data_IF_964865667959
#
_entry.id   IF_964865667959
#
_cell.length_a   1.000
_cell.length_b   1.000
_cell.length_c   1.000
_cell.angle_alpha   90.00
_cell.angle_beta   90.00
_cell.angle_gamma   90.00
#
_symmetry.space_group_name_H-M   'P 1'
#
loop_
_entity.id
_entity.type
_entity.pdbx_description
1 polymer ?
#
# COMPACT_ATOMS: atom_id res chain seq x y z
N UNK A 1 13.28 -24.92 58.08
CA UNK A 1 12.34 -24.34 56.93
C UNK A 1 12.67 -24.04 55.84
N UNK A 2 12.67 -24.34 54.66
CA UNK A 2 13.02 -23.80 53.54
C UNK A 2 12.42 -24.52 52.17
N UNK A 3 11.02 -24.25 52.16
CA UNK A 3 9.85 -24.37 51.31
C UNK A 3 10.68 -24.21 49.51
N UNK A 4 11.09 -25.13 48.89
CA UNK A 4 11.52 -24.60 47.50
C UNK A 4 9.93 -24.73 46.51
N UNK A 5 10.00 -23.38 46.07
CA UNK A 5 8.79 -23.19 45.22
C UNK A 5 9.68 -23.70 44.03
N UNK A 6 7.62 -24.31 42.88
CA UNK A 6 8.46 -24.87 41.56
C UNK A 6 8.22 -22.83 40.47
N UNK A 7 9.10 -23.26 40.01
CA UNK A 7 9.18 -22.41 38.89
C UNK A 7 7.92 -22.25 37.75
N UNK A 8 7.08 -21.02 37.75
CA UNK A 8 5.89 -21.22 36.27
C UNK A 8 6.36 -21.57 35.12
N UNK A 9 6.26 -22.45 34.45
CA UNK A 9 6.98 -22.72 33.28
C UNK A 9 6.62 -21.45 31.92
N UNK A 10 7.99 -21.25 31.52
CA UNK A 10 8.09 -20.32 29.86
C UNK A 10 6.46 -20.95 29.57
N UNK A 11 6.11 -20.22 28.80
CA UNK A 11 4.99 -20.43 27.62
C UNK A 11 5.70 -21.17 26.55
N UNK A 12 5.63 -22.52 26.60
CA UNK A 12 6.16 -23.33 25.14
C UNK A 12 6.02 -22.73 23.97
N UNK A 13 6.61 -21.90 23.10
CA UNK A 13 6.99 -21.96 21.78
C UNK A 13 6.42 -23.41 21.50
N UNK A 14 4.87 -23.16 20.76
CA UNK A 14 4.56 -24.51 19.96
C UNK A 14 5.39 -24.60 18.32
N UNK A 15 6.16 -25.65 18.81
CA UNK A 15 6.72 -26.23 17.77
C UNK A 15 5.65 -26.26 16.42
N UNK A 16 6.08 -25.87 15.28
CA UNK A 16 5.03 -26.04 14.02
C UNK A 16 4.88 -27.58 13.79
N UNK A 17 3.64 -28.01 13.88
CA UNK A 17 3.48 -29.51 13.82
C UNK A 17 3.32 -29.99 11.84
N UNK A 18 4.59 -30.84 12.05
CA UNK A 18 5.06 -30.70 10.59
C UNK A 18 3.51 -31.64 9.59
N UNK A 19 3.16 -32.40 10.05
CA UNK A 19 2.13 -32.95 9.76
C UNK A 19 0.31 -31.49 9.12
N UNK A 20 0.38 -30.55 9.57
CA UNK A 20 -0.87 -29.30 9.06
C UNK A 20 -0.23 -28.95 8.09
N UNK A 21 -0.95 -28.47 6.77
CA UNK A 21 -0.95 -28.47 5.73
C UNK A 21 -0.76 -26.80 6.18
N UNK A 22 -0.03 -26.01 5.42
CA UNK A 22 0.69 -24.39 5.71
C UNK A 22 -0.52 -23.76 5.48
N UNK A 23 -1.30 -22.88 6.45
CA UNK A 23 -2.73 -21.92 6.49
C UNK A 23 -2.50 -21.14 4.99
N UNK A 24 -1.53 -20.74 4.48
CA UNK A 24 -1.47 -19.89 3.53
C UNK A 24 -1.82 -20.84 2.59
N UNK A 25 -1.20 -22.07 2.21
CA UNK A 25 -1.76 -22.75 0.91
C UNK A 25 -3.22 -23.38 1.14
N UNK A 26 -3.52 -23.55 2.50
CA UNK A 26 -5.15 -24.60 2.72
C UNK A 26 -5.94 -22.76 2.29
N UNK A 27 -5.80 -22.26 2.94
CA UNK A 27 -6.34 -20.79 2.42
C UNK A 27 -7.05 -20.52 0.88
N UNK A 28 -5.09 -20.59 0.09
CA UNK A 28 -5.34 -20.40 -1.35
C UNK A 28 -5.87 -21.40 -1.93
N UNK A 29 -6.23 -22.73 -1.51
CA UNK A 29 -6.68 -23.99 -2.27
C UNK A 29 -8.27 -23.41 -2.35
N UNK A 30 -9.04 -23.08 -1.01
CA UNK A 30 -9.97 -22.75 -0.35
C UNK A 30 -10.94 -21.89 -1.43
N UNK A 31 -10.00 -20.52 -1.54
CA UNK A 31 -10.37 -19.50 -2.54
C UNK A 31 -10.36 -19.73 -4.23
N UNK A 32 -9.65 -20.99 -4.51
CA UNK A 32 -9.94 -20.49 -5.84
C UNK A 32 -10.93 -21.01 -6.39
N UNK A 33 -11.27 -20.22 -7.62
CA UNK A 33 -12.26 -20.08 -8.28
C UNK A 33 -13.66 -19.85 -7.87
N UNK A 34 -14.92 -19.97 -7.62
CA UNK A 34 -15.94 -19.94 -7.37
C UNK A 34 -16.32 -20.67 -6.23
N UNK A 35 -16.05 -20.00 -5.20
CA UNK A 35 -16.88 -20.63 -3.71
C UNK A 35 -17.33 -20.71 -3.49
N UNK A 36 -17.82 -22.28 -3.07
CA UNK A 36 -19.76 -22.44 -2.68
C UNK A 36 -20.01 -22.55 -1.09
N UNK A 37 -21.15 -22.18 -0.78
CA UNK A 37 -21.73 -21.46 0.62
C UNK A 37 -21.18 -22.21 1.68
N UNK A 38 -20.45 -23.65 0.82
CA UNK A 38 -19.26 -24.92 2.20
C UNK A 38 -18.26 -24.06 2.51
N UNK A 39 -17.65 -23.95 1.37
CA UNK A 39 -16.17 -23.54 1.28
C UNK A 39 -16.10 -22.01 1.92
N UNK A 40 -16.99 -20.76 1.59
CA UNK A 40 -17.23 -20.19 2.43
C UNK A 40 -16.97 -19.97 3.89
N UNK A 41 -17.67 -21.08 4.55
CA UNK A 41 -17.93 -21.20 5.66
C UNK A 41 -16.12 -21.98 6.49
N UNK A 42 -15.72 -22.71 5.61
CA UNK A 42 -14.59 -23.02 6.07
C UNK A 42 -13.31 -22.45 5.95
N UNK A 43 -13.73 -21.42 4.98
CA UNK A 43 -12.30 -20.16 5.09
C UNK A 43 -12.50 -19.18 6.59
N UNK A 44 -13.94 -18.71 7.05
CA UNK A 44 -13.75 -18.55 8.29
C UNK A 44 -13.34 -18.96 9.19
N UNK A 45 -13.89 -20.70 9.31
CA UNK A 45 -12.95 -21.04 10.61
C UNK A 45 -11.76 -21.64 10.32
N UNK A 46 -11.09 -21.32 9.27
CA UNK A 46 -9.63 -21.31 9.20
C UNK A 46 -9.25 -20.37 9.65
N UNK A 47 -9.62 -19.32 9.20
CA UNK A 47 -9.00 -17.98 9.85
C UNK A 47 -9.24 -17.58 11.31
N UNK A 48 -10.68 -18.27 11.84
CA UNK A 48 -10.41 -17.76 13.24
C UNK A 48 -9.81 -18.76 14.05
N UNK A 49 -9.42 -20.15 13.81
CA UNK A 49 -8.24 -20.92 14.29
C UNK A 49 -7.19 -20.37 14.49
N UNK A 50 -6.32 -19.46 13.54
CA UNK A 50 -5.24 -19.26 13.08
C UNK A 50 -4.60 -18.04 14.50
N UNK A 51 -3.97 -18.20 15.13
CA UNK A 51 -3.17 -17.11 16.41
C UNK A 51 -2.61 -15.99 14.68
N UNK A 52 -2.20 -14.79 15.25
CA UNK A 52 -2.07 -13.64 15.06
C UNK A 52 -1.24 -13.77 13.71
N UNK A 53 0.16 -14.49 14.38
CA UNK A 53 1.43 -14.49 13.32
C UNK A 53 0.88 -15.67 12.21
N UNK A 54 -0.20 -16.98 12.39
CA UNK A 54 -0.56 -17.50 11.45
C UNK A 54 -1.42 -16.94 10.39
N UNK A 55 -2.05 -16.12 10.73
CA UNK A 55 -3.36 -15.21 10.20
C UNK A 55 -2.24 -14.36 9.53
N UNK A 56 -1.80 -13.66 10.16
CA UNK A 56 -0.53 -12.76 8.85
C UNK A 56 0.16 -13.55 8.01
N UNK A 57 0.47 -14.33 8.06
CA UNK A 57 1.22 -15.35 6.68
C UNK A 57 -0.13 -15.97 5.82
N UNK A 58 -0.99 -16.36 6.50
CA UNK A 58 -1.91 -16.56 5.84
C UNK A 58 -2.17 -15.48 4.57
N UNK A 59 -2.70 -14.55 5.15
CA UNK A 59 -3.48 -13.53 4.29
C UNK A 59 -2.22 -12.85 3.57
N UNK A 60 -0.82 -12.71 3.61
CA UNK A 60 0.00 -12.48 2.98
C UNK A 60 0.21 -13.50 2.01
N UNK A 61 0.00 -14.10 2.41
CA UNK A 61 0.29 -15.74 0.96
C UNK A 61 -1.40 -15.65 -0.14
N UNK A 62 -1.75 -14.93 0.21
CA UNK A 62 -3.18 -14.78 -0.72
C UNK A 62 -2.98 -13.50 -1.49
N UNK A 63 -3.91 -13.73 -2.39
CA UNK A 63 -4.28 -12.53 -2.74
C UNK A 63 -5.69 -11.81 -2.18
N UNK A 64 -6.15 -10.38 -1.19
CA UNK A 64 -6.53 -10.29 -0.66
C UNK A 64 -7.86 -10.17 -0.71
N UNK A 65 -8.23 -9.32 -2.34
CA UNK A 65 -8.98 -9.18 -3.45
C UNK A 65 -9.73 -10.31 -3.50
N UNK A 66 -9.46 -11.56 -3.86
CA UNK A 66 -9.46 -12.65 -4.30
C UNK A 66 -10.11 -13.08 -2.64
N UNK A 67 -9.60 -13.15 -1.20
CA UNK A 67 -10.09 -13.70 -0.25
C UNK A 67 -11.37 -12.75 -0.03
N UNK A 68 -11.60 -11.66 -0.12
CA UNK A 68 -13.27 -10.83 -0.17
C UNK A 68 -13.90 -11.15 -1.13
N UNK A 69 -13.74 -11.09 -2.64
CA UNK A 69 -14.35 -11.40 -3.74
C UNK A 69 -15.00 -13.29 -3.05
N UNK A 70 -14.42 -14.16 -2.36
CA UNK A 70 -14.57 -15.79 -2.30
C UNK A 70 -15.28 -15.54 -0.83
N UNK A 71 -15.87 -14.31 -0.08
CA UNK A 71 -16.91 -14.74 0.41
C UNK A 71 -17.85 -13.47 0.60
N UNK A 72 -19.46 -14.31 0.41
CA UNK A 72 -20.61 -13.02 0.21
C UNK A 72 -21.69 -13.03 1.19
N UNK A 73 -22.21 -12.23 1.47
CA UNK A 73 -23.49 -11.50 1.95
C UNK A 73 -24.45 -11.93 1.84
N UNK A 74 -25.54 -13.17 2.39
CA UNK A 74 -26.47 -13.92 1.14
C UNK A 74 -27.50 -13.11 2.11
N UNK A 75 -28.60 -13.36 0.95
CA UNK A 75 -30.36 -12.32 1.16
C UNK A 75 -30.77 -13.60 2.35
N UNK A 76 -30.55 -14.78 1.88
CA UNK A 76 -30.79 -15.70 2.74
C UNK A 76 -29.94 -16.65 3.11
N UNK A 77 -29.33 -16.58 4.37
CA UNK A 77 -27.90 -17.04 4.65
C UNK A 77 -27.27 -16.40 5.57
N UNK A 78 -25.77 -16.73 5.84
CA UNK A 78 -25.39 -16.44 7.20
C UNK A 78 -24.14 -15.07 6.33
N UNK A 79 -24.22 -14.17 6.88
CA UNK A 79 -23.01 -12.58 6.59
C UNK A 79 -21.88 -12.95 6.83
N UNK A 80 -21.34 -13.56 5.81
CA UNK A 80 -19.90 -14.47 5.72
C UNK A 80 -18.80 -12.69 5.45
N UNK A 81 -19.48 -12.14 4.42
CA UNK A 81 -18.40 -11.08 4.16
C UNK A 81 -18.27 -10.22 5.73
N UNK A 82 -19.44 -10.07 6.24
CA UNK A 82 -19.66 -9.33 7.40
C UNK A 82 -18.99 -9.71 8.50
N UNK A 83 -19.05 -10.91 8.37
CA UNK A 83 -17.96 -11.72 9.81
C UNK A 83 -16.70 -11.75 9.56
N UNK A 84 -15.81 -12.21 8.48
CA UNK A 84 -14.74 -11.68 8.17
C UNK A 84 -13.97 -10.14 7.80
N UNK A 85 -15.10 -9.27 7.85
CA UNK A 85 -14.82 -7.65 8.04
C UNK A 85 -14.45 -7.56 9.73
N UNK A 86 -15.39 -8.26 10.83
CA UNK A 86 -15.52 -7.90 12.05
C UNK A 86 -14.40 -8.90 12.36
N UNK A 87 -13.96 -10.26 11.97
CA UNK A 87 -12.50 -10.75 12.29
C UNK A 87 -11.36 -9.83 11.77
N UNK A 88 -11.27 -9.42 11.12
CA UNK A 88 -10.09 -8.53 10.56
C UNK A 88 -10.14 -6.93 11.55
N UNK A 89 -11.29 -6.52 11.89
CA UNK A 89 -11.32 -5.29 12.84
C UNK A 89 -10.95 -6.04 14.37
N UNK A 90 -11.46 -6.93 14.38
CA UNK A 90 -11.32 -7.58 15.73
C UNK A 90 -9.78 -8.04 16.09
N UNK A 91 -8.63 -8.55 14.99
CA UNK A 91 -7.62 -8.66 15.12
C UNK A 91 -6.53 -7.59 14.43
N UNK A 92 -6.90 -6.54 14.22
CA UNK A 92 -6.48 -5.36 13.27
C UNK A 92 -5.00 -4.65 13.93
N UNK A 93 -4.75 -4.94 15.18
CA UNK A 93 -3.68 -4.19 16.06
C UNK A 93 -2.26 -5.57 15.98
N UNK A 94 -3.31 -6.83 15.76
CA UNK A 94 -1.78 -7.95 15.70
C UNK A 94 -1.21 -8.30 15.01
N UNK A 95 -1.91 -7.88 13.49
CA UNK A 95 -1.99 -8.10 11.94
C UNK A 95 -0.32 -7.75 11.97
N UNK A 96 0.86 -8.07 11.32
CA UNK A 96 2.09 -7.57 10.11
C UNK A 96 1.93 -6.40 9.69
N UNK A 97 2.74 -5.83 9.51
CA UNK A 97 2.79 -5.02 8.64
C UNK A 97 2.49 -5.32 6.77
N UNK A 98 2.72 -6.55 6.66
CA UNK A 98 2.62 -7.15 5.41
C UNK A 98 1.47 -7.35 4.83
N UNK A 99 0.61 -8.18 5.93
CA UNK A 99 -0.73 -8.33 6.14
C UNK A 99 -1.45 -7.21 6.08
N UNK A 100 -1.48 -6.41 6.91
CA UNK A 100 -2.14 -4.89 6.36
C UNK A 100 -2.09 -4.35 5.11
N UNK A 101 -0.90 -4.31 4.64
CA UNK A 101 -1.01 -3.53 3.58
C UNK A 101 -1.85 -4.34 2.83
N UNK A 102 -1.91 -5.75 2.59
CA UNK A 102 -2.39 -6.93 1.56
C UNK A 102 -4.03 -6.69 1.91
N UNK A 103 -4.44 -6.49 3.11
CA UNK A 103 -5.68 -6.06 3.00
C UNK A 103 -6.24 -4.85 2.55
N UNK A 104 -5.53 -4.03 2.92
CA UNK A 104 -6.06 -2.47 2.71
C UNK A 104 -6.05 -2.63 1.15
N UNK A 105 -4.89 -3.23 0.36
CA UNK A 105 -4.69 -3.17 -1.05
C UNK A 105 -6.24 -4.13 -1.38
N UNK A 106 -6.71 -5.18 -0.66
CA UNK A 106 -7.90 -6.47 -1.14
C UNK A 106 -9.15 -5.32 -1.36
N UNK A 107 -8.87 -4.63 -0.23
CA UNK A 107 -9.92 -3.95 -0.01
C UNK A 107 -10.50 -2.59 -1.00
N UNK A 108 -9.66 -2.27 -1.61
CA UNK A 108 -9.51 -1.61 -2.63
C UNK A 108 -10.21 -2.21 -4.28
N UNK A 109 -9.73 -3.25 -4.47
CA UNK A 109 -10.38 -4.24 -5.29
C UNK A 109 -11.81 -4.18 -5.88
N UNK A 110 -11.88 -3.53 -6.81
CA UNK A 110 -13.48 -3.71 -7.21
C UNK A 110 -14.19 -2.30 -6.87
N UNK A 111 -15.44 -2.35 -6.24
CA UNK A 111 -16.61 -1.75 -5.51
C UNK A 111 -16.10 -1.81 -4.13
N UNK A 112 -15.59 -0.77 -3.55
CA UNK A 112 -15.30 -0.42 -1.89
C UNK A 112 -16.74 -0.09 -1.87
N UNK A 113 -17.31 -0.73 -0.56
CA UNK A 113 -18.80 -0.25 0.06
C UNK A 113 -18.15 0.35 1.64
N UNK A 114 -18.93 0.97 1.76
CA UNK A 114 -18.51 1.93 3.46
C UNK A 114 -18.42 1.17 4.50
N UNK A 115 -18.71 -0.33 4.74
CA UNK A 115 -18.24 -1.27 5.56
C UNK A 115 -16.78 -1.80 4.91
N UNK A 116 -16.37 -1.68 3.96
CA UNK A 116 -14.48 -1.72 3.17
C UNK A 116 -13.92 -0.26 3.94
N UNK A 117 -14.47 0.60 3.63
CA UNK A 117 -13.83 2.05 3.90
C UNK A 117 -13.94 1.74 6.12
N UNK A 118 -14.75 2.28 6.35
CA UNK A 118 -15.03 1.31 7.61
C UNK A 118 -13.61 0.56 8.13
N UNK A 119 -14.03 -0.83 7.45
CA UNK A 119 -12.59 -1.71 7.72
C UNK A 119 -11.14 -1.10 7.69
N UNK A 120 -11.02 -0.53 6.47
CA UNK A 120 -9.65 0.53 5.91
C UNK A 120 -9.21 1.40 7.26
N UNK A 121 -10.19 2.13 7.93
CA UNK A 121 -9.88 3.27 8.70
C UNK A 121 -9.28 1.84 10.12
N UNK A 122 -9.83 1.65 10.20
CA UNK A 122 -9.52 0.51 11.79
C UNK A 122 -8.43 0.00 11.31
N UNK A 123 -7.85 -0.43 10.38
CA UNK A 123 -6.65 -0.55 9.83
C UNK A 123 -5.76 0.60 10.60
N UNK A 124 -5.87 1.52 9.31
CA UNK A 124 -4.73 2.03 9.78
C UNK A 124 -4.94 2.98 11.20
N UNK A 125 -5.87 3.24 11.82
CA UNK A 125 -6.28 3.64 13.24
C UNK A 125 -5.38 2.71 14.37
N UNK A 126 -5.48 1.19 14.31
CA UNK A 126 -5.11 0.12 14.81
C UNK A 126 -3.30 0.26 15.04
N UNK A 127 -2.69 0.97 14.43
CA UNK A 127 -1.30 1.05 14.64
C UNK A 127 -0.75 2.58 14.46
N UNK A 128 0.19 2.59 15.36
CA UNK A 128 0.90 3.87 15.25
C UNK A 128 2.46 3.88 14.93
N UNK A 129 2.84 5.37 15.12
CA UNK A 129 4.56 5.92 14.92
C UNK A 129 5.32 5.02 13.66
N UNK A 130 5.72 4.42 14.46
CA UNK A 130 7.04 3.75 13.03
C UNK A 130 6.20 2.90 12.23
N UNK A 131 5.42 1.79 12.68
CA UNK A 131 4.69 0.63 12.19
C UNK A 131 4.23 1.48 11.32
N UNK A 132 2.91 2.44 11.39
CA UNK A 132 2.27 2.95 10.59
C UNK A 132 3.41 3.45 9.36
N UNK A 133 3.95 4.00 10.14
CA UNK A 133 5.10 4.51 8.53
C UNK A 133 5.31 3.21 7.73
N UNK A 134 5.86 2.40 8.01
CA UNK A 134 5.89 1.05 7.65
C UNK A 134 5.13 0.42 6.62
N UNK A 135 3.74 0.36 7.03
CA UNK A 135 2.18 -0.17 6.27
C UNK A 135 2.08 1.51 5.38
N UNK A 136 1.85 2.79 5.80
CA UNK A 136 2.38 3.30 4.35
C UNK A 136 3.27 3.56 3.29
N UNK A 137 3.98 3.06 3.70
CA UNK A 137 4.92 2.58 2.52
C UNK A 137 5.33 1.18 1.92
N UNK A 138 5.05 0.38 2.60
CA UNK A 138 4.31 -1.05 1.84
C UNK A 138 3.11 -0.58 0.53
N UNK A 139 2.15 -0.05 0.96
CA UNK A 139 1.26 0.06 0.44
C UNK A 139 1.91 1.16 -0.93
N UNK A 140 2.44 1.97 -0.64
CA UNK A 140 3.02 3.33 -1.49
C UNK A 140 4.18 2.45 -2.73
N UNK A 141 4.47 1.40 -1.92
CA UNK A 141 5.91 0.96 -3.17
C UNK A 141 4.91 -0.17 -3.97
N UNK A 142 3.48 -0.08 -4.23
CA UNK A 142 3.03 -0.79 -5.12
C UNK A 142 2.71 0.24 -6.74
N UNK A 143 2.97 -0.51 -7.74
CA UNK A 143 3.03 0.19 -9.35
C UNK A 143 1.73 0.10 -9.61
N UNK A 144 0.55 -0.39 -9.30
CA UNK A 144 -0.42 -0.32 -9.72
C UNK A 144 -1.44 0.99 -9.24
N UNK A 145 -2.92 1.52 -9.98
CA UNK A 145 -3.46 2.40 -9.84
C UNK A 145 -4.19 2.44 -8.24
N UNK A 146 -3.47 1.59 -7.22
CA UNK A 146 -3.77 1.27 -6.04
C UNK A 146 -2.71 1.60 -4.90
N UNK A 147 -2.40 2.36 -5.25
CA UNK A 147 -1.45 2.66 -3.97
C UNK A 147 -2.05 4.16 -3.38
N UNK A 148 -1.22 4.08 -2.32
CA UNK A 148 -1.91 5.04 -0.94
C UNK A 148 -2.34 6.53 -1.24
N UNK A 149 -2.15 6.95 -2.25
CA UNK A 149 -2.84 8.06 -2.90
C UNK A 149 -4.31 7.82 -3.37
N UNK A 150 -4.16 6.78 -4.32
CA UNK A 150 -5.42 6.28 -4.74
C UNK A 150 -6.18 6.03 -3.76
N UNK A 151 -5.74 4.99 -2.30
CA UNK A 151 -6.28 4.57 -1.47
C UNK A 151 -7.44 5.61 -1.25
N UNK A 152 -6.54 6.73 -0.42
CA UNK A 152 -6.67 7.62 0.52
C UNK A 152 -7.45 8.70 0.15
N UNK A 153 -7.38 9.45 -1.33
CA UNK A 153 -8.18 9.97 -2.08
C UNK A 153 -9.26 9.96 -3.17
N UNK A 154 -8.91 8.71 -3.59
CA UNK A 154 -9.75 8.43 -4.83
C UNK A 154 -10.69 7.02 -4.34
N UNK A 155 -10.59 6.21 -3.10
CA UNK A 155 -10.93 4.62 -2.70
C UNK A 155 -12.64 5.04 -1.74
N UNK A 156 -11.83 6.08 -1.32
CA UNK A 156 -12.64 6.33 0.29
C UNK A 156 -13.51 7.69 -0.11
N UNK A 157 -14.55 7.20 -0.58
CA UNK A 157 -15.85 8.33 -0.70
C UNK A 157 -15.87 8.91 0.50
N UNK A 158 -16.04 8.43 1.70
CA UNK A 158 -16.75 9.16 2.90
C UNK A 158 -15.47 10.44 3.83
N UNK A 159 -15.46 11.41 3.42
CA UNK A 159 -14.97 12.56 4.14
C UNK A 159 -14.41 12.69 5.43
N UNK A 160 -15.59 11.93 6.55
CA UNK A 160 -15.32 11.56 7.70
C UNK A 160 -14.70 10.85 7.90
N UNK A 161 -14.02 9.99 7.30
CA UNK A 161 -13.72 8.70 7.06
C UNK A 161 -12.02 8.62 6.79
N UNK A 162 -11.98 9.43 5.67
CA UNK A 162 -10.53 10.27 5.53
C UNK A 162 -9.92 11.04 6.20
N UNK A 163 -10.77 11.77 7.10
CA UNK A 163 -10.10 12.82 7.42
C UNK A 163 -9.85 12.09 8.82
N UNK A 164 -10.34 11.23 9.55
CA UNK A 164 -9.96 10.59 10.75
C UNK A 164 -8.81 9.65 10.37
N UNK A 165 -8.47 9.00 9.31
CA UNK A 165 -7.41 8.11 9.03
C UNK A 165 -6.09 9.47 8.82
N UNK A 166 -6.32 10.69 8.01
CA UNK A 166 -5.43 11.76 8.12
C UNK A 166 -5.13 12.46 9.19
N UNK A 167 -6.09 12.61 10.08
CA UNK A 167 -5.76 13.34 11.30
C UNK A 167 -4.88 11.85 12.18
N UNK A 168 -5.05 11.19 12.10
CA UNK A 168 -4.34 9.85 12.77
C UNK A 168 -2.67 9.93 12.28
N UNK A 169 -2.30 9.96 11.14
CA UNK A 169 -1.05 9.87 10.44
C UNK A 169 -0.77 11.09 10.56
N UNK A 170 -1.17 12.27 10.87
CA UNK A 170 -0.53 13.85 11.40
C UNK A 170 -0.02 13.65 13.02
N UNK A 171 -0.86 12.37 13.90
CA UNK A 171 -0.70 13.06 15.21
C UNK A 171 0.04 12.02 15.51
N UNK A 172 0.33 10.83 14.91
CA UNK A 172 1.68 9.73 14.73
C UNK A 172 2.94 10.28 14.22
N UNK A 173 3.08 11.21 13.21
CA UNK A 173 4.61 11.74 12.65
C UNK A 173 4.97 12.27 13.97
N UNK A 174 4.84 13.32 14.40
CA UNK A 174 5.67 13.61 15.30
C UNK A 174 6.92 12.49 16.37
N UNK A 175 6.12 11.46 17.07
CA UNK A 175 6.70 10.56 17.45
C UNK A 175 7.88 9.38 16.80
N UNK A 176 7.54 9.56 15.09
CA UNK A 176 8.53 9.29 14.64
C UNK A 176 9.88 10.14 14.13
N UNK A 177 9.50 11.21 14.20
CA UNK A 177 10.23 12.27 13.73
C UNK A 177 10.62 12.57 12.28
N UNK A 178 11.75 13.00 11.59
CA UNK A 178 12.06 12.79 10.61
C UNK A 178 12.38 11.77 10.00
N UNK A 179 11.46 10.92 9.29
CA UNK A 179 12.06 9.14 8.23
C UNK A 179 12.69 9.57 7.48
N UNK A 180 13.03 10.41 6.92
CA UNK A 180 13.43 10.84 5.37
C UNK A 180 13.19 11.57 4.37
N UNK A 181 13.41 11.31 3.19
CA UNK A 181 12.56 12.63 2.01
C UNK A 181 12.22 11.64 0.77
N UNK A 182 10.81 12.05 0.76
CA UNK A 182 10.48 11.74 -0.26
C UNK A 182 10.75 12.67 -1.76
N UNK A 183 11.23 11.99 -2.89
CA UNK A 183 11.61 13.48 -3.49
C UNK A 183 10.16 13.24 -4.64
N UNK A 184 9.58 13.91 -5.14
CA UNK A 184 8.63 14.35 -6.16
C UNK A 184 9.12 14.83 -7.78
N UNK A 185 8.81 13.71 -8.49
CA UNK A 185 9.69 14.53 -10.09
C UNK A 185 8.47 15.07 -10.95
N UNK A 186 8.73 15.51 -11.72
CA UNK A 186 8.35 16.18 -13.05
C UNK A 186 8.50 14.86 -13.97
N UNK A 187 7.67 14.99 -14.76
CA UNK A 187 8.01 14.19 -16.53
C UNK A 187 8.68 15.02 -17.37
N UNK A 188 7.66 16.13 -17.94
CA UNK A 188 7.96 16.42 -19.15
C UNK A 188 8.87 17.43 -18.91
N UNK A 189 9.61 17.63 -19.84
CA UNK A 189 11.53 18.71 -19.75
C UNK A 189 12.20 18.10 -18.66
N UNK A 190 11.91 17.38 -17.59
CA UNK A 190 12.88 16.83 -16.46
C UNK A 190 12.92 15.56 -16.65
N UNK A 191 12.40 14.21 -16.80
CA UNK A 191 12.53 12.73 -17.36
C UNK A 191 12.87 12.99 -19.10
N UNK A 192 11.91 13.69 -19.58
CA UNK A 192 11.88 13.46 -21.14
C UNK A 192 12.09 14.88 -21.54
N UNK A 193 12.95 14.86 -22.91
CA UNK A 193 12.16 16.32 -23.89
C UNK A 193 10.86 16.19 -24.46
N UNK A 194 10.29 17.55 -24.23
CA UNK A 194 8.75 17.69 -24.64
C UNK A 194 8.79 18.74 -25.12
N UNK A 195 8.33 20.09 -24.36
CA UNK A 195 7.87 20.63 -25.03
C UNK A 195 8.76 21.76 -24.70
N UNK A 196 10.10 22.35 -23.78
CA UNK A 196 10.86 23.49 -23.43
C UNK A 196 12.25 22.78 -24.08
N UNK A 197 12.21 21.50 -23.60
CA UNK A 197 13.55 20.94 -23.85
C UNK A 197 13.90 20.73 -25.22
N UNK A 198 15.25 21.17 -25.53
CA UNK A 198 15.55 21.37 -27.23
C UNK A 198 16.69 20.74 -27.27
N UNK A 199 17.23 20.59 -26.42
CA UNK A 199 18.99 19.93 -27.00
C UNK A 199 19.01 18.35 -27.11
N UNK A 200 17.69 18.00 -27.11
CA UNK A 200 17.90 16.36 -26.84
C UNK A 200 16.45 16.02 -27.75
N UNK A 201 16.14 15.48 -28.75
CA UNK A 201 14.89 15.02 -29.58
C UNK A 201 14.22 14.45 -28.40
N UNK A 202 12.62 15.02 -28.91
CA UNK A 202 11.28 15.21 -28.20
C UNK A 202 11.10 13.87 -28.06
N UNK A 203 10.77 13.23 -26.58
CA UNK A 203 10.37 12.01 -26.22
C UNK A 203 11.49 11.32 -25.46
N UNK A 204 12.94 11.45 -26.04
CA UNK A 204 13.96 10.82 -25.63
C UNK A 204 14.31 11.43 -23.79
N UNK A 205 14.80 10.46 -23.05
CA UNK A 205 14.99 10.50 -22.01
C UNK A 205 16.47 11.11 -21.42
N UNK A 206 16.72 12.28 -20.71
CA UNK A 206 16.87 13.02 -20.86
C UNK A 206 18.85 12.29 -19.69
N UNK A 207 20.03 12.72 -20.90
CA UNK A 207 21.46 11.76 -20.57
C UNK A 207 21.19 12.20 -18.66
N UNK A 208 21.92 11.15 -17.95
CA UNK A 208 22.02 10.87 -16.88
C UNK A 208 20.71 11.18 -15.64
N UNK A 209 19.77 11.16 -16.33
CA UNK A 209 18.46 11.61 -15.33
C UNK A 209 18.24 10.38 -14.31
N UNK A 210 18.62 8.90 -15.06
CA UNK A 210 18.64 7.62 -14.44
C UNK A 210 19.15 7.83 -12.73
N UNK A 211 20.30 8.31 -13.71
CA UNK A 211 21.45 8.14 -12.26
C UNK A 211 20.95 8.61 -11.34
N UNK A 212 20.78 10.16 -11.53
CA UNK A 212 20.23 10.98 -10.15
C UNK A 212 18.81 10.33 -9.54
N UNK A 213 17.73 9.92 -10.18
CA UNK A 213 16.24 9.01 -10.00
C UNK A 213 16.69 7.93 -8.64
N UNK A 214 18.07 7.08 -9.37
CA UNK A 214 18.63 6.02 -8.26
C UNK A 214 19.33 6.57 -7.07
N UNK A 215 20.21 7.77 -7.75
CA UNK A 215 20.68 8.12 -6.57
C UNK A 215 19.77 8.82 -5.37
N UNK A 216 18.54 9.01 -5.79
CA UNK A 216 17.55 9.98 -5.07
C UNK A 216 16.76 9.03 -4.00
N UNK A 217 16.08 7.70 -4.96
CA UNK A 217 15.65 6.42 -4.45
C UNK A 217 16.51 6.02 -3.33
N UNK A 218 17.88 5.66 -3.05
CA UNK A 218 18.79 4.99 -2.47
C UNK A 218 18.61 6.18 -1.17
N UNK A 219 18.63 7.16 -1.32
CA UNK A 219 18.78 8.12 0.02
C UNK A 219 20.10 8.03 0.63
N UNK A 220 20.50 9.25 1.29
CA UNK A 220 21.65 9.26 2.13
C UNK A 220 22.39 8.42 3.10
N UNK A 221 21.18 7.54 3.48
CA UNK A 221 20.97 6.49 4.86
C UNK A 221 21.59 4.99 4.20
N UNK A 222 22.47 4.42 5.18
CA UNK A 222 22.40 2.87 4.97
C UNK A 222 22.31 2.38 6.35
N UNK A 223 21.60 1.34 6.47
CA UNK A 223 20.58 0.79 5.54
C UNK A 223 19.15 2.06 5.03
N UNK A 224 18.87 2.03 3.76
CA UNK A 224 17.46 3.30 3.87
C UNK A 224 16.07 2.63 4.93
N UNK A 225 15.51 3.94 5.40
CA UNK A 225 14.44 3.87 5.97
C UNK A 225 13.12 3.47 5.26
N UNK A 226 13.24 3.47 3.68
CA UNK A 226 12.38 3.03 2.75
C UNK A 226 13.36 3.14 1.44
N UNK A 227 12.64 2.14 0.47
CA UNK A 227 12.67 2.39 -0.75
C UNK A 227 11.69 2.88 -1.82
N UNK A 228 11.85 3.46 -2.76
CA UNK A 228 10.72 3.98 -3.75
C UNK A 228 10.00 5.08 -3.31
N UNK A 229 10.94 6.16 -2.63
CA UNK A 229 10.67 7.51 -1.96
C UNK A 229 11.17 8.35 -3.33
N UNK A 230 11.37 7.65 -4.56
CA UNK A 230 11.26 8.43 -5.62
C UNK A 230 9.84 8.21 -6.41
N UNK A 231 9.07 9.80 -6.15
CA UNK A 231 7.35 9.19 -6.89
C UNK A 231 7.39 9.97 -8.23
N UNK A 232 6.85 10.25 -9.39
CA UNK A 232 6.49 10.91 -10.36
C UNK A 232 5.19 11.72 -10.35
N UNK A 233 5.43 13.36 -10.86
CA UNK A 233 3.74 13.94 -10.81
C UNK A 233 4.09 13.71 -12.39
N UNK A 234 2.61 14.03 -12.60
CA UNK A 234 2.36 14.14 -14.41
C UNK A 234 0.78 14.59 -13.71
N UNK A 235 0.45 15.66 -14.79
CA UNK A 235 -1.25 16.02 -15.15
C UNK A 235 -1.52 15.27 -16.33
N UNK A 236 -0.86 14.31 -17.04
CA UNK A 236 -1.06 13.46 -17.57
C UNK A 236 -0.27 11.88 -17.72
N UNK A 237 -1.32 11.01 -16.98
CA UNK A 237 -0.92 9.61 -16.53
C UNK A 237 -0.84 8.74 -17.75
N UNK A 238 -1.92 8.73 -18.65
CA UNK A 238 -1.78 7.63 -19.91
C UNK A 238 -0.50 8.17 -20.55
N UNK A 239 -0.13 9.31 -20.80
CA UNK A 239 1.25 9.64 -22.10
C UNK A 239 1.94 9.14 -20.99
N UNK A 240 2.43 9.12 -19.45
CA UNK A 240 3.44 8.89 -18.52
C UNK A 240 3.42 7.28 -18.58
N UNK A 241 2.86 6.62 -18.38
CA UNK A 241 2.56 5.29 -18.69
C UNK A 241 2.69 4.71 -19.59
N UNK A 242 2.19 5.32 -21.21
CA UNK A 242 2.60 4.75 -22.02
C UNK A 242 4.26 5.70 -22.35
N UNK A 243 4.68 6.26 -21.81
CA UNK A 243 5.98 6.50 -21.86
C UNK A 243 7.24 5.61 -21.11
N UNK A 244 6.83 4.90 -19.72
CA UNK A 244 7.14 4.19 -18.87
C UNK A 244 7.72 2.85 -19.77
N UNK A 245 5.88 2.33 -19.89
CA UNK A 245 6.12 1.47 -21.37
C UNK A 245 6.85 1.09 -22.27
N UNK A 246 6.99 2.27 -23.11
CA UNK A 246 7.63 2.51 -24.15
C UNK A 246 8.83 2.96 -24.19
N UNK A 247 9.66 3.57 -23.38
CA UNK A 247 11.06 3.73 -23.02
C UNK A 247 11.18 2.35 -22.12
N UNK A 248 10.52 1.18 -22.13
CA UNK A 248 10.86 0.41 -20.96
C UNK A 248 11.12 -0.20 -19.73
N UNK A 249 10.47 -0.29 -19.22
CA UNK A 249 10.55 -1.38 -18.23
C UNK A 249 11.77 -2.19 -18.22
N UNK A 250 12.33 -2.71 -19.50
CA UNK A 250 13.52 -3.39 -19.80
C UNK A 250 14.72 -2.44 -19.46
N UNK A 251 14.90 -0.90 -19.94
CA UNK A 251 15.49 0.32 -19.88
C UNK A 251 16.05 0.37 -18.42
N UNK A 252 14.65 0.81 -17.78
CA UNK A 252 14.61 1.14 -16.09
C UNK A 252 15.42 -0.37 -15.18
N UNK A 253 14.36 -0.81 -15.86
CA UNK A 253 15.32 -2.61 -14.80
C UNK A 253 16.74 -2.79 -15.31
N UNK A 254 16.80 -2.72 -17.07
CA UNK A 254 18.64 -2.94 -17.41
C UNK A 254 19.38 -1.87 -16.08
N UNK A 255 18.66 -0.68 -16.00
CA UNK A 255 19.63 0.53 -15.28
C UNK A 255 19.39 0.24 -13.39
N UNK A 256 18.48 -1.26 -12.98
CA UNK A 256 18.51 -1.19 -11.97
C UNK A 256 17.81 -0.23 -10.88
N UNK A 257 16.87 0.11 -11.52
CA UNK A 257 15.67 0.99 -11.46
C UNK A 257 14.46 0.03 -11.60
N UNK A 258 14.27 -0.92 -10.13
CA UNK A 258 13.50 -1.74 -10.47
C UNK A 258 12.28 -0.46 -8.99
N UNK A 259 11.45 -0.50 -9.68
CA UNK A 259 9.90 -0.07 -9.05
C UNK A 259 10.20 1.63 -8.94
N UNK A 260 9.61 2.23 -10.27
CA UNK A 260 9.34 3.59 -10.33
C UNK A 260 7.76 3.68 -9.54
N UNK A 261 7.63 4.28 -8.69
CA UNK A 261 6.27 4.60 -8.23
C UNK A 261 5.70 5.71 -9.18
N UNK A 262 4.48 5.91 -9.70
CA UNK A 262 4.09 6.86 -10.59
C UNK A 262 2.91 7.41 -9.96
N UNK A 263 2.73 8.52 -9.46
CA UNK A 263 1.48 9.03 -8.70
C UNK A 263 0.76 8.75 -9.74
N UNK A 264 0.15 7.99 -9.63
CA UNK A 264 -1.05 7.88 -11.44
C UNK A 264 -2.53 7.37 -10.33
N UNK A 265 -2.88 8.44 -9.62
CA UNK A 265 -4.40 9.10 -9.34
C UNK A 265 -5.21 8.99 -10.55
N UNK A 266 -6.46 8.67 -10.94
CA UNK A 266 -7.51 8.44 -12.09
C UNK A 266 -7.35 10.52 -12.54
N UNK A 267 -7.24 10.50 -13.66
CA UNK A 267 -7.31 11.93 -14.32
C UNK A 267 -8.31 11.93 -15.13
N UNK A 268 -8.89 12.91 -15.36
CA UNK A 268 -9.63 13.45 -16.28
C UNK A 268 -9.27 14.86 -17.25
N UNK A 269 -9.69 15.04 -18.41
CA UNK A 269 -8.92 15.70 -19.59
C UNK A 269 -8.69 17.17 -18.65
N UNK A 270 -7.53 17.45 -18.47
CA UNK A 270 -7.26 19.10 -17.82
C UNK A 270 -6.89 19.97 -19.18
N UNK A 271 -7.52 20.80 -19.09
CA UNK A 271 -8.08 21.69 -20.32
C UNK A 271 -7.10 23.03 -20.34
N UNK A 272 -6.24 23.11 -19.24
CA UNK A 272 -5.41 24.34 -19.24
C UNK A 272 -3.89 24.25 -18.14
N UNK A 273 -2.67 24.94 -18.88
CA UNK A 273 -1.75 25.22 -17.89
C UNK A 273 -1.92 25.21 -16.13
N UNK A 274 -2.91 26.25 -16.42
CA UNK A 274 -2.67 26.95 -14.71
C UNK A 274 -3.90 25.25 -13.76
N UNK A 275 -4.41 25.11 -14.56
CA UNK A 275 -5.11 23.76 -14.34
C UNK A 275 -4.69 22.63 -13.81
N UNK A 276 -3.52 22.41 -14.86
CA UNK A 276 -2.31 21.32 -15.08
C UNK A 276 -1.29 21.72 -13.68
N UNK A 277 -1.09 23.20 -12.94
CA UNK A 277 -0.19 23.15 -12.40
C UNK A 277 -0.85 23.32 -10.97
N UNK A 278 -2.17 23.89 -10.55
CA UNK A 278 -2.91 23.45 -9.63
C UNK A 278 -3.30 22.01 -9.00
N UNK A 279 -3.16 21.23 -10.29
CA UNK A 279 -3.41 20.21 -10.16
C UNK A 279 -2.20 18.91 -9.52
N UNK A 280 -0.85 19.58 -10.08
CA UNK A 280 0.09 19.46 -9.47
C UNK A 280 0.06 19.59 -8.21
N UNK A 281 0.19 20.95 -7.95
CA UNK A 281 0.25 21.60 -6.21
C UNK A 281 -1.00 20.43 -5.32
N UNK A 282 -2.26 20.17 -5.83
CA UNK A 282 -2.99 19.46 -5.22
C UNK A 282 -2.38 17.93 -4.70
N UNK A 283 -2.25 17.74 -5.65
CA UNK A 283 -0.90 15.84 -5.38
C UNK A 283 -0.10 16.35 -4.72
N UNK A 284 0.52 17.56 -4.77
CA UNK A 284 1.61 17.62 -3.87
C UNK A 284 0.98 17.31 -2.22
N UNK A 285 0.36 18.31 -2.17
CA UNK A 285 -0.33 18.47 -0.82
C UNK A 285 -0.93 17.56 -0.14
N UNK A 286 -1.94 16.94 -1.33
CA UNK A 286 -2.03 15.34 -0.98
C UNK A 286 -1.10 14.15 -0.20
N UNK A 287 0.65 13.86 -1.00
CA UNK A 287 1.05 13.90 -0.98
C UNK A 287 1.60 13.48 0.92
N UNK A 288 2.08 15.11 0.89
CA UNK A 288 2.45 16.41 1.83
C UNK A 288 1.61 15.45 3.28
N UNK A 289 0.18 15.09 2.99
CA UNK A 289 -0.95 14.55 4.30
C UNK A 289 -0.70 13.26 4.13
N UNK A 290 0.07 12.70 3.42
CA UNK A 290 -0.07 11.17 3.77
C UNK A 290 1.39 10.92 4.45
N UNK A 291 2.62 11.47 4.25
CA UNK A 291 3.98 11.06 4.77
C UNK A 291 3.96 12.55 5.43
N UNK A 292 3.73 12.88 6.35
CA UNK A 292 3.64 14.18 7.66
C UNK A 292 5.35 13.94 8.06
N UNK A 293 5.52 12.46 8.51
CA UNK A 293 6.63 12.09 8.68
C UNK A 293 7.75 12.50 7.85
N UNK A 294 7.71 12.86 6.69
CA UNK A 294 8.94 12.76 5.61
C UNK A 294 9.28 14.83 5.06
N UNK A 295 10.20 14.74 4.88
CA UNK A 295 10.56 15.67 4.00
C UNK A 295 10.19 15.74 2.57
N UNK A 296 9.28 16.45 1.90
CA UNK A 296 9.23 16.59 0.41
C UNK A 296 10.27 17.31 -0.46
N UNK A 297 10.36 16.90 -1.23
CA UNK A 297 11.40 17.54 -2.00
C UNK A 297 11.13 17.04 -3.72
N UNK A 298 10.51 18.19 -4.17
CA UNK A 298 10.37 18.76 -5.80
C UNK A 298 11.66 18.83 -6.42
N UNK A 299 11.17 17.97 -7.67
CA UNK A 299 12.29 18.17 -8.77
C UNK A 299 11.67 18.42 -10.02
N UNK A 300 12.08 19.36 -10.68
CA UNK A 300 11.23 19.77 -11.97
C UNK A 300 11.84 21.09 -12.74
N UNK A 301 11.16 21.16 -13.42
CA UNK A 301 11.61 22.67 -14.33
C UNK A 301 10.67 23.76 -14.27
#
# INVERSE_FOLDING_TARGET
>A
MSATHPDPGNPESAEPDPGRPDPAVTLRALIAGVTSAGEEGHVLDLLHSLDDEQLSSAVTGVDAGDLFGSVDDRVFGPDRRTALRELFRSRASGLSVAARASLLYGLQRGHTSDADEELMRDLFLAVGGRELTEVKNAINMRTDAHDLEGLVFEDIDSDEIRDAILAHFAAEAPAVGIAGTKVLSDIDDTAFSRIHEKRYPKGEVIPGILAVYEALDLGTSEPPFSRGDLAFVTARPDDALSLIEGATRESLAKAGIASVNVIGGSFLALRSKDDMAAKKVANIDNYSRLFPEYRIVFIGD
#
